data_IF_433328857039
#
_entry.id   IF_433328857039
#
_cell.length_a   1.000
_cell.length_b   1.000
_cell.length_c   1.000
_cell.angle_alpha   90.00
_cell.angle_beta   90.00
_cell.angle_gamma   90.00
#
_symmetry.space_group_name_H-M   'P 1'
#
loop_
_entity.id
_entity.type
_entity.pdbx_description
1 polymer ?
#
# COMPACT_ATOMS: atom_id res chain seq x y z
N UNK A 1 -11.58 -11.62 -22.44
CA UNK A 1 -10.13 -11.09 -22.42
C UNK A 1 -9.19 -11.80 -23.43
N UNK A 2 -9.40 -11.49 -24.23
CA UNK A 2 -8.36 -12.00 -25.59
C UNK A 2 -7.01 -11.35 -25.25
N UNK A 3 -6.12 -12.83 -25.12
CA UNK A 3 -4.62 -12.31 -24.84
C UNK A 3 -4.07 -11.54 -26.02
N UNK A 4 -3.48 -10.25 -25.58
CA UNK A 4 -2.60 -9.96 -26.49
C UNK A 4 -1.61 -10.25 -27.85
N UNK A 5 -1.42 -9.70 -28.80
CA UNK A 5 -0.42 -10.40 -29.61
C UNK A 5 1.11 -10.78 -28.90
N UNK A 6 1.34 -9.40 -28.02
CA UNK A 6 2.61 -9.39 -27.42
C UNK A 6 2.25 -11.22 -26.40
N UNK A 7 1.59 -11.36 -25.81
CA UNK A 7 1.96 -12.59 -24.86
C UNK A 7 1.65 -13.71 -25.73
N UNK A 8 0.68 -13.74 -26.94
CA UNK A 8 1.52 -14.71 -28.19
C UNK A 8 2.51 -15.31 -28.31
N UNK A 9 2.70 -14.43 -28.81
CA UNK A 9 4.20 -14.18 -28.86
C UNK A 9 5.40 -14.85 -28.05
N UNK A 10 5.07 -14.30 -26.89
CA UNK A 10 6.33 -14.42 -25.71
C UNK A 10 5.52 -16.38 -25.44
N UNK A 11 4.32 -16.90 -25.04
CA UNK A 11 4.72 -17.81 -25.11
C UNK A 11 4.58 -18.87 -26.66
N UNK A 12 4.31 -18.48 -27.85
CA UNK A 12 5.47 -19.10 -28.99
C UNK A 12 6.66 -19.41 -28.66
N UNK A 13 6.99 -18.34 -28.52
CA UNK A 13 8.91 -18.11 -28.28
C UNK A 13 9.34 -19.26 -26.87
N UNK A 14 8.44 -19.10 -26.28
CA UNK A 14 9.16 -20.23 -24.87
C UNK A 14 8.22 -21.83 -25.32
N UNK A 15 7.37 -21.85 -26.01
CA UNK A 15 7.17 -23.41 -26.45
C UNK A 15 8.31 -23.90 -27.57
N UNK A 16 8.93 -22.95 -28.57
CA UNK A 16 10.03 -23.05 -29.40
C UNK A 16 11.27 -23.05 -28.55
N UNK A 17 11.30 -22.82 -27.53
CA UNK A 17 12.90 -23.01 -26.29
C UNK A 17 12.92 -24.27 -25.88
N UNK A 18 11.51 -24.98 -25.99
CA UNK A 18 10.88 -26.56 -25.36
C UNK A 18 11.34 -26.96 -26.43
N UNK A 19 11.04 -27.34 -27.93
CA UNK A 19 11.60 -27.68 -28.85
C UNK A 19 10.45 -27.67 -29.89
N UNK A 20 9.32 -26.71 -29.53
CA UNK A 20 8.17 -26.66 -30.72
C UNK A 20 9.05 -26.35 -32.26
N UNK A 21 8.03 -26.75 -33.36
CA UNK A 21 8.50 -25.91 -34.37
C UNK A 21 7.53 -24.68 -34.54
N UNK A 22 8.06 -23.56 -35.34
CA UNK A 22 7.08 -22.40 -36.29
C UNK A 22 5.49 -22.57 -36.36
N UNK A 23 5.46 -24.02 -37.42
CA UNK A 23 3.84 -24.26 -37.54
C UNK A 23 3.17 -24.96 -37.06
N UNK A 24 3.81 -25.57 -35.47
CA UNK A 24 3.00 -26.19 -34.90
C UNK A 24 2.25 -24.93 -33.91
N UNK A 25 3.27 -24.11 -33.43
CA UNK A 25 3.37 -22.46 -32.71
C UNK A 25 1.98 -21.46 -33.50
N UNK A 26 2.11 -21.79 -35.12
CA UNK A 26 1.05 -20.74 -35.41
C UNK A 26 -0.59 -21.26 -35.90
N UNK A 27 -0.35 -22.93 -35.90
CA UNK A 27 -1.29 -23.91 -35.98
C UNK A 27 -2.88 -23.89 -34.83
N UNK A 28 -1.67 -23.34 -33.54
CA UNK A 28 -2.32 -22.51 -32.28
C UNK A 28 -3.12 -21.57 -32.08
N UNK A 29 -2.38 -20.50 -32.84
CA UNK A 29 -3.33 -18.99 -33.31
C UNK A 29 -3.73 -18.74 -34.57
N UNK A 30 -4.53 -19.56 -34.88
CA UNK A 30 -4.69 -19.04 -36.55
C UNK A 30 -5.11 -17.38 -37.31
N UNK A 31 -5.58 -16.63 -36.05
CA UNK A 31 -6.34 -15.83 -36.17
C UNK A 31 -4.61 -14.57 -36.41
N UNK A 32 -3.68 -15.50 -35.68
CA UNK A 32 -2.36 -13.88 -35.53
C UNK A 32 -1.43 -14.65 -36.41
N UNK A 33 -1.61 -15.54 -37.53
CA UNK A 33 -0.74 -16.40 -37.67
C UNK A 33 0.29 -15.55 -39.00
N UNK A 34 -0.38 -15.07 -39.45
CA UNK A 34 0.07 -13.75 -40.77
C UNK A 34 1.11 -12.85 -40.11
N UNK A 35 0.56 -12.38 -39.14
CA UNK A 35 1.73 -11.20 -38.00
C UNK A 35 2.92 -11.85 -37.15
N UNK A 36 2.22 -13.50 -36.76
CA UNK A 36 3.44 -14.04 -35.75
C UNK A 36 4.53 -14.84 -36.43
N UNK A 37 4.00 -15.42 -37.75
CA UNK A 37 4.91 -16.36 -38.56
C UNK A 37 6.65 -15.03 -38.79
N UNK A 38 6.47 -14.20 -39.58
CA UNK A 38 7.80 -13.28 -39.98
C UNK A 38 8.64 -12.69 -38.42
N UNK A 39 7.67 -12.98 -37.16
CA UNK A 39 8.84 -12.56 -35.84
C UNK A 39 8.95 -13.76 -35.13
N UNK A 40 8.45 -14.68 -35.17
CA UNK A 40 8.87 -16.44 -34.90
C UNK A 40 9.95 -16.93 -35.89
N UNK A 41 9.84 -16.30 -37.44
CA UNK A 41 11.36 -16.43 -37.42
C UNK A 41 12.76 -15.77 -37.30
N UNK A 42 12.58 -14.69 -36.92
CA UNK A 42 13.53 -13.57 -36.76
C UNK A 42 13.63 -14.24 -35.09
N UNK A 43 12.91 -14.57 -34.39
CA UNK A 43 13.12 -15.19 -32.87
C UNK A 43 14.14 -16.37 -33.67
N UNK A 44 13.63 -17.19 -33.92
CA UNK A 44 14.34 -18.60 -33.88
C UNK A 44 15.47 -17.74 -34.53
N UNK A 45 15.84 -17.24 -35.63
CA UNK A 45 17.44 -16.54 -36.00
C UNK A 45 18.36 -16.23 -34.89
N UNK A 46 17.61 -15.36 -34.14
CA UNK A 46 18.15 -15.38 -33.13
C UNK A 46 18.69 -16.02 -32.00
N UNK A 47 17.88 -16.53 -31.77
CA UNK A 47 18.11 -17.71 -30.65
C UNK A 47 19.47 -18.96 -31.28
N UNK A 48 19.23 -18.98 -32.59
CA UNK A 48 20.41 -19.70 -33.11
C UNK A 48 21.99 -19.07 -33.26
N UNK A 49 21.69 -17.69 -33.00
CA UNK A 49 22.88 -17.21 -32.73
C UNK A 49 24.06 -17.81 -31.78
N UNK A 50 25.34 -17.92 -32.30
CA UNK A 50 26.33 -18.08 -30.55
C UNK A 50 26.10 -17.04 -29.67
N UNK A 51 25.73 -17.63 -28.40
CA UNK A 51 25.88 -17.00 -27.40
C UNK A 51 26.84 -16.53 -26.92
N UNK A 52 27.45 -15.35 -27.24
CA UNK A 52 28.88 -15.06 -26.73
C UNK A 52 28.64 -14.90 -24.67
N UNK A 53 29.42 -16.08 -24.34
CA UNK A 53 29.33 -16.02 -23.31
C UNK A 53 30.50 -15.24 -22.13
N UNK A 54 30.46 -14.41 -21.36
CA UNK A 54 31.10 -12.90 -20.58
C UNK A 54 32.07 -13.84 -20.41
N UNK A 55 33.42 -13.43 -20.79
CA UNK A 55 34.41 -13.99 -20.02
C UNK A 55 34.40 -13.70 -18.28
N UNK A 56 34.65 -14.39 -17.59
CA UNK A 56 34.62 -14.41 -16.21
C UNK A 56 35.48 -13.60 -15.42
N UNK A 57 36.70 -12.89 -16.40
CA UNK A 57 37.55 -12.01 -15.75
C UNK A 57 36.57 -10.56 -15.97
N UNK A 58 35.80 -10.33 -16.79
CA UNK A 58 35.08 -9.08 -17.37
C UNK A 58 34.25 -9.19 -16.51
N UNK A 59 33.45 -9.88 -15.93
CA UNK A 59 31.84 -9.78 -15.08
C UNK A 59 32.83 -9.92 -13.85
N UNK A 60 33.62 -10.30 -12.98
CA UNK A 60 35.06 -9.70 -12.07
C UNK A 60 35.10 -8.19 -11.92
N UNK A 61 35.63 -7.86 -13.07
CA UNK A 61 36.18 -6.51 -13.31
C UNK A 61 34.78 -5.46 -13.59
N UNK A 62 33.79 -5.91 -13.99
CA UNK A 62 32.22 -5.20 -14.12
C UNK A 62 31.78 -4.62 -12.22
N UNK A 63 31.82 -6.07 -11.70
CA UNK A 63 31.45 -6.21 -10.25
C UNK A 63 32.21 -5.29 -9.37
N UNK A 64 33.94 -5.57 -9.43
CA UNK A 64 34.34 -4.59 -8.76
C UNK A 64 34.58 -3.18 -9.44
N UNK A 65 34.24 -2.86 -10.42
CA UNK A 65 33.81 -1.01 -10.77
C UNK A 65 32.65 -0.78 -9.88
N UNK A 66 31.59 -1.29 -10.44
CA UNK A 66 29.97 -1.51 -9.53
C UNK A 66 29.87 -1.09 -7.99
N UNK A 67 30.57 -2.19 -7.33
CA UNK A 67 31.34 -2.31 -6.23
C UNK A 67 31.54 -0.95 -5.42
N UNK A 68 33.00 -0.59 -6.47
CA UNK A 68 33.66 0.90 -5.94
C UNK A 68 32.75 2.55 -6.42
N UNK A 69 31.75 1.72 -7.74
CA UNK A 69 30.69 3.08 -7.53
C UNK A 69 29.99 3.61 -6.37
N UNK A 70 29.37 2.04 -6.20
CA UNK A 70 28.43 2.37 -5.11
C UNK A 70 29.32 2.24 -3.60
N UNK A 71 30.27 1.96 -3.50
CA UNK A 71 31.17 2.41 -2.11
C UNK A 71 31.43 3.67 -1.86
N UNK A 72 31.27 4.11 -3.28
CA UNK A 72 31.90 5.80 -3.45
C UNK A 72 30.76 7.13 -3.13
N UNK A 73 29.70 6.35 -3.57
CA UNK A 73 28.55 6.93 -3.07
C UNK A 73 28.21 6.62 -1.54
N UNK A 74 28.46 5.67 -0.99
CA UNK A 74 28.12 5.69 0.10
C UNK A 74 28.93 6.26 1.14
N UNK A 75 30.01 6.40 1.00
CA UNK A 75 31.20 7.00 1.86
C UNK A 75 30.81 8.72 1.61
N UNK A 76 30.31 9.40 0.86
CA UNK A 76 30.24 11.03 1.09
C UNK A 76 28.91 10.72 2.08
N UNK A 77 27.85 10.04 2.10
CA UNK A 77 26.85 10.14 3.02
C UNK A 77 27.15 9.91 4.35
N UNK A 78 28.18 9.22 4.63
CA UNK A 78 28.96 8.27 5.89
C UNK A 78 29.12 9.54 6.48
N UNK A 79 29.84 10.33 6.50
CA UNK A 79 29.92 11.53 7.35
C UNK A 79 28.78 12.35 8.36
N UNK A 80 27.84 12.20 7.52
CA UNK A 80 26.42 12.69 8.50
C UNK A 80 25.85 11.64 9.12
N UNK A 81 26.38 10.48 9.01
CA UNK A 81 25.51 9.59 9.69
C UNK A 81 26.38 8.54 10.82
N UNK A 82 27.64 9.25 10.59
CA UNK A 82 28.46 8.49 11.95
C UNK A 82 28.08 9.43 13.22
N UNK A 83 27.85 11.13 13.05
CA UNK A 83 27.50 11.66 14.06
C UNK A 83 26.83 11.60 14.58
N UNK A 84 25.54 10.59 14.42
CA UNK A 84 24.12 10.64 15.16
C UNK A 84 24.32 8.92 15.36
N UNK A 85 25.06 8.15 14.72
CA UNK A 85 24.67 6.69 15.37
C UNK A 85 25.67 6.14 16.60
N UNK A 86 27.33 7.16 16.53
CA UNK A 86 28.60 6.27 16.94
C UNK A 86 28.29 6.91 18.39
N UNK A 87 27.42 7.99 18.94
CA UNK A 87 27.66 8.62 20.44
C UNK A 87 26.89 8.16 21.06
N UNK A 88 25.40 7.51 20.40
CA UNK A 88 24.82 6.95 21.58
C UNK A 88 24.97 5.45 21.86
N UNK A 89 25.45 4.75 21.84
CA UNK A 89 25.92 3.47 22.06
C UNK A 89 27.34 3.46 22.75
N UNK A 90 28.21 4.45 23.18
CA UNK A 90 28.61 4.77 24.24
C UNK A 90 28.42 5.23 25.35
N UNK A 91 27.36 5.10 26.04
CA UNK A 91 26.60 5.58 27.32
C UNK A 91 25.62 4.61 27.70
N UNK A 92 26.31 3.31 29.02
CA UNK A 92 25.76 2.41 29.53
C UNK A 92 24.31 2.65 30.05
N UNK A 93 24.05 3.72 30.55
CA UNK A 93 22.84 4.22 31.07
C UNK A 93 21.54 4.32 29.54
N UNK A 94 21.77 4.93 28.88
CA UNK A 94 20.93 5.37 27.29
C UNK A 94 20.76 4.33 27.09
N UNK A 95 21.67 3.07 26.71
CA UNK A 95 21.24 1.53 26.06
C UNK A 95 20.27 1.08 27.07
N UNK A 96 20.66 1.36 28.29
CA UNK A 96 19.36 0.82 29.23
C UNK A 96 18.23 1.02 29.55
N UNK A 97 18.20 2.33 28.77
CA UNK A 97 16.98 3.59 28.78
C UNK A 97 15.97 2.91 27.70
N UNK A 98 17.00 2.90 26.43
CA UNK A 98 16.19 2.30 25.10
C UNK A 98 15.83 1.04 24.98
N UNK A 99 16.58 0.60 25.77
CA UNK A 99 16.30 -1.61 26.36
C UNK A 99 14.91 -1.57 27.09
N UNK A 100 14.51 -0.49 27.96
CA UNK A 100 13.60 -0.24 29.49
C UNK A 100 12.73 0.36 27.87
N UNK A 101 12.52 1.18 27.50
CA UNK A 101 11.84 1.60 26.42
C UNK A 101 11.25 0.58 25.14
N UNK A 102 11.80 0.12 25.05
CA UNK A 102 11.60 -1.58 24.11
C UNK A 102 10.90 -1.80 25.00
N UNK A 103 11.28 -2.59 25.72
CA UNK A 103 10.76 -3.12 26.95
C UNK A 103 8.91 -2.87 26.75
N UNK A 104 8.84 -2.03 27.41
CA UNK A 104 7.58 -1.28 27.35
C UNK A 104 6.81 -1.30 26.18
N UNK A 105 7.36 -0.84 25.11
CA UNK A 105 6.66 -0.79 23.98
C UNK A 105 6.29 -2.03 23.55
N UNK A 106 6.84 -3.49 23.47
CA UNK A 106 6.60 -4.64 23.75
C UNK A 106 5.24 -5.05 24.64
N UNK A 107 5.78 -4.40 25.87
CA UNK A 107 4.52 -4.76 26.49
C UNK A 107 3.39 -3.94 25.94
N UNK A 108 3.05 -2.72 25.91
CA UNK A 108 2.07 -1.79 25.47
C UNK A 108 1.61 -2.55 24.10
N UNK A 109 2.44 -3.38 23.01
CA UNK A 109 2.26 -4.30 22.01
C UNK A 109 1.19 -4.97 22.42
N UNK A 110 1.75 -5.87 23.81
CA UNK A 110 1.50 -7.31 23.63
C UNK A 110 -0.33 -6.72 24.41
N UNK A 111 -0.66 -5.71 24.63
CA UNK A 111 -1.73 -5.71 25.19
C UNK A 111 -2.81 -4.84 24.45
N UNK A 112 -2.29 -4.79 22.88
CA UNK A 112 -2.80 -4.10 21.73
C UNK A 112 -4.11 -4.84 21.27
N UNK A 113 -4.37 -5.74 21.85
CA UNK A 113 -5.77 -6.57 21.46
C UNK A 113 -6.95 -5.41 22.13
N UNK A 114 -6.99 -4.67 22.62
CA UNK A 114 -7.58 -4.04 23.36
C UNK A 114 -7.76 -2.81 22.75
N UNK A 115 -6.57 -2.24 21.67
CA UNK A 115 -6.69 -0.83 20.87
C UNK A 115 -7.48 -0.50 20.49
N UNK A 116 -8.70 -1.67 19.38
CA UNK A 116 -9.80 -1.01 18.73
C UNK A 116 -10.87 -1.21 18.83
N UNK A 117 -11.44 -0.44 20.16
CA UNK A 117 -11.97 -0.40 20.91
C UNK A 117 -11.74 0.59 22.19
N UNK A 118 -10.90 1.86 21.54
CA UNK A 118 -10.60 2.95 22.40
C UNK A 118 -11.28 4.24 22.02
N UNK A 119 -12.03 4.27 22.91
CA UNK A 119 -12.80 5.67 23.24
C UNK A 119 -12.30 6.94 23.50
N UNK A 120 -12.82 8.35 23.32
CA UNK A 120 -12.04 9.43 24.21
C UNK A 120 -12.22 9.72 25.31
N UNK A 121 -10.75 9.73 25.85
CA UNK A 121 -10.35 9.47 27.18
C UNK A 121 -9.73 8.24 27.49
N UNK A 122 -9.35 7.54 26.90
CA UNK A 122 -8.27 6.22 26.41
C UNK A 122 -7.19 6.49 26.81
N UNK A 123 -5.84 6.07 27.12
CA UNK A 123 -4.46 6.13 26.88
C UNK A 123 -4.02 5.82 25.22
N UNK A 124 -4.69 4.98 24.45
CA UNK A 124 -4.27 4.41 23.12
C UNK A 124 -4.85 5.06 22.09
N UNK A 125 -6.02 6.23 22.45
CA UNK A 125 -6.67 7.02 21.60
C UNK A 125 -5.92 8.15 20.57
N UNK A 126 -4.91 8.88 21.75
CA UNK A 126 -4.47 9.66 20.40
C UNK A 126 -3.60 8.69 19.27
N UNK A 127 -3.13 7.50 19.64
CA UNK A 127 -2.18 6.44 18.66
C UNK A 127 -3.45 6.32 17.35
N UNK A 128 -4.43 6.27 17.92
CA UNK A 128 -5.88 5.98 16.93
C UNK A 128 -6.06 7.00 15.69
N UNK A 129 -6.06 8.30 16.27
CA UNK A 129 -6.45 9.66 15.66
C UNK A 129 -5.08 9.82 14.95
N UNK A 130 -3.45 9.54 15.32
CA UNK A 130 -2.24 9.58 14.44
C UNK A 130 -2.42 8.47 13.66
N UNK A 131 -3.23 6.57 13.27
CA UNK A 131 -2.90 6.50 12.32
C UNK A 131 -4.26 6.95 11.55
N UNK A 132 -5.27 7.30 11.71
CA UNK A 132 -6.17 8.07 10.70
C UNK A 132 -5.68 9.52 9.91
N UNK A 133 -4.78 10.04 10.96
CA UNK A 133 -4.29 11.00 10.05
C UNK A 133 -2.89 10.66 8.89
N UNK A 134 -2.28 9.56 9.07
CA UNK A 134 -1.60 9.22 8.45
C UNK A 134 -2.22 8.58 7.17
N UNK A 135 -3.27 7.69 7.28
CA UNK A 135 -3.90 7.18 6.39
C UNK A 135 -4.66 8.72 5.10
N UNK A 136 -5.25 9.62 6.08
CA UNK A 136 -6.18 10.41 5.23
C UNK A 136 -4.63 11.37 4.75
N UNK A 137 -3.26 11.90 4.92
CA UNK A 137 -2.40 12.07 4.42
C UNK A 137 -1.47 11.38 3.08
N UNK A 138 -1.81 10.13 3.06
CA UNK A 138 -1.28 8.98 1.93
C UNK A 138 -2.78 9.11 0.68
N UNK A 139 -3.97 8.85 1.36
CA UNK A 139 -5.43 9.63 0.50
C UNK A 139 -5.01 10.62 -0.58
N UNK A 140 -4.61 10.62 -1.80
CA UNK A 140 -4.17 11.69 -2.70
C UNK A 140 -5.37 11.95 -3.64
N UNK A 141 -6.47 11.08 -3.54
CA UNK A 141 -8.10 11.36 -4.61
C UNK A 141 -8.97 12.01 -3.60
N UNK A 142 -9.58 12.69 -4.22
CA UNK A 142 -10.79 12.97 -3.71
C UNK A 142 -12.10 12.19 -3.15
N UNK A 143 -11.97 11.19 -4.21
CA UNK A 143 -13.31 9.92 -3.90
C UNK A 143 -12.60 9.51 -2.84
N UNK A 144 -11.07 8.86 -2.73
CA UNK A 144 -10.66 8.17 -1.39
C UNK A 144 -10.66 9.35 -0.29
N UNK A 145 -10.76 10.80 -0.61
CA UNK A 145 -11.14 11.18 1.02
C UNK A 145 -12.11 11.04 1.84
N UNK A 146 -13.43 10.85 0.12
CA UNK A 146 -14.33 11.56 0.96
C UNK A 146 -15.05 10.30 1.63
N UNK A 147 -14.47 9.24 1.17
CA UNK A 147 -14.97 7.69 1.60
C UNK A 147 -14.11 7.59 2.62
N UNK A 148 -13.24 7.73 3.19
CA UNK A 148 -12.23 8.40 4.54
C UNK A 148 -13.38 8.87 5.36
N UNK A 149 -13.53 10.16 5.07
CA UNK A 149 -14.20 10.76 5.88
C UNK A 149 -15.83 10.21 6.55
N UNK A 150 -16.25 9.59 5.40
CA UNK A 150 -17.30 8.57 5.91
C UNK A 150 -17.24 7.25 6.71
N UNK A 151 -16.13 7.13 6.54
CA UNK A 151 -15.53 5.76 7.62
C UNK A 151 -15.23 6.55 9.19
N UNK A 152 -14.31 7.78 9.47
CA UNK A 152 -14.42 8.55 10.40
C UNK A 152 -15.72 8.94 11.18
N UNK A 153 -16.35 9.17 10.51
CA UNK A 153 -17.86 9.28 11.09
C UNK A 153 -18.24 8.23 10.99
N UNK A 154 -18.85 6.95 10.91
CA UNK A 154 -19.14 5.71 11.57
C UNK A 154 -18.50 5.57 12.84
N UNK A 155 -16.88 5.12 12.76
CA UNK A 155 -16.84 5.44 13.91
C UNK A 155 -16.34 6.52 14.81
N UNK A 156 -16.89 7.34 14.48
CA UNK A 156 -17.07 8.51 15.77
C UNK A 156 -18.85 8.00 16.67
N UNK A 157 -19.57 7.64 15.56
CA UNK A 157 -21.15 7.17 15.63
C UNK A 157 -20.56 5.55 16.75
N UNK A 158 -19.84 5.00 16.28
CA UNK A 158 -20.25 3.63 17.42
C UNK A 158 -19.57 4.16 18.67
N UNK A 159 -18.46 5.01 18.59
CA UNK A 159 -17.64 6.00 19.87
C UNK A 159 -18.90 6.81 20.72
N UNK A 160 -20.13 6.99 20.22
CA UNK A 160 -20.98 7.77 21.12
C UNK A 160 -21.97 6.94 21.75
N UNK A 161 -22.60 5.44 20.71
CA UNK A 161 -23.04 4.48 21.20
C UNK A 161 -22.40 4.13 22.37
N UNK A 162 -20.98 3.61 22.64
CA UNK A 162 -20.43 3.22 23.28
C UNK A 162 -20.24 4.22 25.06
N UNK A 163 -19.87 5.22 24.45
CA UNK A 163 -19.95 6.21 25.50
C UNK A 163 -21.88 6.45 26.25
N UNK A 164 -22.73 6.22 25.26
CA UNK A 164 -23.79 6.19 25.81
C UNK A 164 -24.30 5.02 26.70
N UNK A 165 -24.17 3.69 26.15
CA UNK A 165 -24.14 2.21 27.03
C UNK A 165 -23.66 3.01 28.33
N UNK A 166 -22.24 2.89 27.88
CA UNK A 166 -21.65 2.74 29.46
C UNK A 166 -22.14 4.16 30.67
N UNK A 167 -21.90 5.29 30.03
CA UNK A 167 -22.02 6.18 31.06
C UNK A 167 -23.31 6.85 30.83
N UNK A 168 -24.36 6.68 29.94
CA UNK A 168 -25.85 6.87 29.83
C UNK A 168 -25.59 8.70 29.35
N UNK A 169 -24.45 9.27 28.66
CA UNK A 169 -24.35 10.94 28.51
C UNK A 169 -23.78 10.99 27.12
N UNK A 170 -24.46 11.60 26.45
CA UNK A 170 -24.27 11.80 25.01
C UNK A 170 -22.95 12.99 24.93
N UNK A 171 -21.37 12.29 24.50
CA UNK A 171 -20.04 13.24 24.68
C UNK A 171 -20.72 14.37 23.13
N UNK A 172 -20.93 15.55 23.72
CA UNK A 172 -21.39 16.85 22.56
C UNK A 172 -19.64 16.84 21.62
N UNK A 173 -18.79 16.71 21.99
CA UNK A 173 -17.83 17.10 21.48
C UNK A 173 -17.44 15.94 20.26
N UNK A 174 -17.84 14.82 20.54
CA UNK A 174 -17.98 13.41 20.01
C UNK A 174 -19.01 13.81 18.66
N UNK A 175 -19.90 13.95 18.99
CA UNK A 175 -20.89 14.83 18.19
C UNK A 175 -20.73 15.59 17.05
N UNK A 176 -19.79 16.81 17.84
CA UNK A 176 -19.79 17.89 16.83
C UNK A 176 -18.57 17.18 15.94
N UNK A 177 -17.68 16.36 16.26
CA UNK A 177 -16.73 15.73 15.00
C UNK A 177 -17.05 14.93 14.00
N UNK A 178 -18.28 14.25 14.48
CA UNK A 178 -18.94 13.26 13.60
C UNK A 178 -19.49 14.44 12.65
N UNK A 179 -20.45 15.28 12.78
CA UNK A 179 -21.15 16.20 12.08
C UNK A 179 -19.93 16.98 11.24
N UNK A 180 -18.93 17.32 11.72
CA UNK A 180 -17.45 17.97 10.84
C UNK A 180 -17.23 16.52 9.90
N UNK A 181 -16.82 15.86 10.57
CA UNK A 181 -16.73 14.50 9.84
C UNK A 181 -17.63 14.53 8.25
N UNK A 182 -19.06 13.79 8.31
CA UNK A 182 -19.68 14.30 7.53
C UNK A 182 -20.03 15.40 6.54
N UNK A 183 -19.48 16.64 7.13
CA UNK A 183 -19.96 17.74 6.04
C UNK A 183 -18.33 17.57 5.79
N UNK A 184 -17.29 16.95 5.84
CA UNK A 184 -16.01 16.64 5.29
C UNK A 184 -15.82 15.70 3.50
N UNK A 185 -16.74 15.30 4.68
CA UNK A 185 -16.92 13.23 3.62
C UNK A 185 -18.18 14.23 1.82
N UNK A 186 -18.83 15.09 2.59
CA UNK A 186 -20.23 15.73 1.37
C UNK A 186 -18.88 16.75 0.27
N UNK A 187 -17.98 17.27 0.97
CA UNK A 187 -17.41 18.73 0.39
C UNK A 187 -16.43 17.84 -0.35
N UNK A 188 -15.64 16.67 -0.26
CA UNK A 188 -14.82 15.92 -1.09
C UNK A 188 -15.49 15.39 -1.44
N UNK A 189 -16.68 14.52 -1.47
CA UNK A 189 -17.31 14.35 -2.86
C UNK A 189 -18.14 14.77 -3.95
N UNK A 190 -18.35 16.36 -3.39
CA UNK A 190 -18.76 17.39 -4.62
C UNK A 190 -17.59 17.58 -5.54
N UNK A 191 -16.30 17.74 -4.60
CA UNK A 191 -14.95 18.05 -5.36
C UNK A 191 -14.71 16.63 -6.49
N UNK A 192 -14.89 15.87 -6.46
CA UNK A 192 -15.01 13.66 -6.99
C UNK A 192 -15.90 14.29 -8.23
N UNK A 193 -15.88 13.30 -9.48
CA UNK A 193 -16.50 12.91 -10.52
C UNK A 193 -17.68 12.79 -10.48
N UNK A 194 -19.17 13.33 -11.49
CA UNK A 194 -20.52 12.83 -11.18
C UNK A 194 -20.63 12.01 -11.07
N UNK A 195 -19.95 10.53 -11.70
CA UNK A 195 -20.14 9.80 -11.91
C UNK A 195 -20.11 8.74 -10.71
N UNK A 196 -18.89 9.48 -10.08
CA UNK A 196 -18.56 8.47 -8.31
C UNK A 196 -19.47 9.04 -7.04
N UNK A 197 -19.63 10.37 -7.44
CA UNK A 197 -20.67 11.20 -6.69
C UNK A 197 -22.09 10.30 -6.26
N UNK A 198 -22.68 9.75 -7.96
CA UNK A 198 -23.70 8.90 -7.27
C UNK A 198 -23.93 7.57 -6.46
N UNK A 199 -22.30 6.95 -6.93
CA UNK A 199 -22.23 5.47 -6.06
C UNK A 199 -21.84 6.09 -4.10
N UNK A 200 -21.11 7.11 -4.04
CA UNK A 200 -21.39 7.81 -2.77
C UNK A 200 -22.47 7.94 -2.24
N UNK A 201 -23.52 8.77 -2.91
CA UNK A 201 -24.83 9.19 -2.30
C UNK A 201 -25.48 7.50 -1.97
N UNK A 202 -25.39 6.75 -3.10
CA UNK A 202 -25.65 5.28 -2.37
C UNK A 202 -25.16 4.81 -1.63
N UNK A 203 -24.49 4.65 -0.85
CA UNK A 203 -23.15 4.10 0.29
C UNK A 203 -23.71 4.92 1.24
N UNK A 204 -23.78 6.32 1.14
CA UNK A 204 -24.93 6.75 2.21
C UNK A 204 -26.20 6.28 2.75
N UNK A 205 -26.83 6.64 1.13
CA UNK A 205 -28.53 5.65 1.92
C UNK A 205 -28.39 4.61 2.80
N UNK A 206 -27.14 3.13 2.16
CA UNK A 206 -26.97 2.53 3.08
C UNK A 206 -26.56 2.92 4.38
N UNK A 207 -25.69 3.68 4.65
CA UNK A 207 -25.05 4.01 6.14
C UNK A 207 -26.19 4.76 6.87
N UNK A 208 -27.22 5.46 6.34
CA UNK A 208 -27.96 6.31 7.28
C UNK A 208 -29.20 5.11 7.86
N UNK A 209 -29.39 4.31 6.70
CA UNK A 209 -30.37 3.30 6.88
C UNK A 209 -29.84 2.05 8.41
N UNK A 210 -28.42 2.02 7.85
CA UNK A 210 -28.29 0.77 9.24
C UNK A 210 -27.84 1.14 10.34
N UNK A 211 -28.24 3.00 10.55
CA UNK A 211 -27.76 4.20 12.07
C UNK A 211 -29.18 4.14 12.15
N UNK A 212 -30.49 3.99 11.31
CA UNK A 212 -31.85 4.37 11.55
C UNK A 212 -32.22 2.51 12.01
N UNK A 213 -31.60 1.51 11.63
CA UNK A 213 -32.30 -0.19 11.80
C UNK A 213 -31.48 0.05 13.52
N UNK A 214 -30.36 0.43 13.66
CA UNK A 214 -30.19 0.14 14.94
C UNK A 214 -30.52 1.05 16.21
N UNK A 215 -30.82 2.29 15.79
CA UNK A 215 -31.54 3.32 17.18
C UNK A 215 -32.94 2.51 17.15
N UNK A 216 -33.66 1.60 16.40
CA UNK A 216 -35.05 0.90 16.99
C UNK A 216 -35.03 -0.27 17.78
N UNK A 217 -34.02 -0.73 18.20
CA UNK A 217 -33.69 -1.72 19.85
C UNK A 217 -33.98 -1.14 20.50
#
# INVERSE_FOLDING_TARGET
MGRSLDEILDLCLDEMKRGASVEQCLSLYPEHAATLEPLLRVGKDISELPRVEPRKEAINVALLDLGAAIASETRKRSRYGKLFLGSVLVHPSLVRAVGFALVLIVLIWGLGSLSARSVPGDLLYPLKLTRERVRYVLTRSPEGRAELHMVFAELRLGELAEIGEERGTLDESLLRTLLVESMLALDEANAADEQWFRIFAAKLNGFIASVASDANV
#
